data_IF_971706064068
#
_entry.id   IF_971706064068
#
_cell.length_a   1.000
_cell.length_b   1.000
_cell.length_c   1.000
_cell.angle_alpha   90.00
_cell.angle_beta   90.00
_cell.angle_gamma   90.00
#
_symmetry.space_group_name_H-M   'P 1'
#
loop_
_entity.id
_entity.type
_entity.pdbx_description
1 polymer ?
#
# COMPACT_ATOMS: atom_id res chain seq x y z
N UNK A 1 35.06 -26.56 83.55
CA UNK A 1 34.42 -25.50 83.69
C UNK A 1 34.62 -25.04 82.16
N UNK A 2 33.61 -25.47 81.10
CA UNK A 2 32.98 -24.76 79.97
C UNK A 2 31.80 -25.36 79.77
N UNK A 3 30.73 -24.31 79.51
CA UNK A 3 29.52 -24.49 79.16
C UNK A 3 29.16 -23.92 77.64
N UNK A 4 28.84 -24.83 76.92
CA UNK A 4 28.61 -24.44 75.65
C UNK A 4 26.91 -24.24 75.56
N UNK A 5 26.93 -23.15 74.94
CA UNK A 5 25.44 -22.49 74.84
C UNK A 5 25.35 -22.90 73.11
N UNK A 6 23.98 -23.99 72.93
CA UNK A 6 24.14 -24.16 71.86
C UNK A 6 22.72 -23.74 71.15
N UNK A 7 22.63 -22.56 70.48
CA UNK A 7 21.70 -21.55 69.81
C UNK A 7 20.70 -22.95 68.90
N UNK A 8 19.48 -23.21 69.17
CA UNK A 8 19.15 -23.49 68.68
C UNK A 8 18.19 -22.66 67.28
N UNK A 9 18.38 -22.21 66.00
CA UNK A 9 17.60 -21.78 64.87
C UNK A 9 16.46 -22.34 64.76
N UNK A 10 15.44 -22.10 64.64
CA UNK A 10 14.40 -22.24 64.79
C UNK A 10 13.80 -22.01 63.59
N UNK A 11 13.49 -22.21 62.48
CA UNK A 11 13.44 -22.17 60.90
C UNK A 11 11.56 -21.60 60.91
N UNK A 12 11.15 -20.49 61.10
CA UNK A 12 9.93 -19.81 61.09
C UNK A 12 9.12 -20.37 59.58
N UNK A 13 10.03 -20.73 59.39
CA UNK A 13 8.77 -21.01 57.67
C UNK A 13 8.13 -21.75 58.01
N UNK A 14 7.79 -22.50 58.80
CA UNK A 14 6.80 -23.50 59.16
C UNK A 14 5.34 -23.05 59.36
N UNK A 15 5.22 -21.70 59.50
CA UNK A 15 4.12 -20.75 59.93
C UNK A 15 3.49 -19.85 58.49
N UNK A 16 3.75 -19.85 58.04
CA UNK A 16 3.27 -19.20 56.95
C UNK A 16 2.02 -19.63 56.36
N UNK A 17 0.85 -19.05 56.13
CA UNK A 17 -0.22 -19.65 55.30
C UNK A 17 0.37 -20.22 53.97
N UNK A 18 0.21 -21.39 53.34
CA UNK A 18 0.17 -21.71 51.94
C UNK A 18 -0.87 -20.34 51.37
N UNK A 19 0.04 -20.41 50.41
CA UNK A 19 -0.78 -19.42 49.12
C UNK A 19 -1.79 -19.92 48.58
N UNK A 20 -2.73 -21.01 48.67
CA UNK A 20 -4.10 -21.43 48.49
C UNK A 20 -4.85 -21.28 49.03
N UNK A 21 -4.56 -20.71 50.83
CA UNK A 21 -5.39 -20.48 51.50
C UNK A 21 -5.71 -18.96 51.72
N UNK A 22 -4.82 -18.27 51.37
CA UNK A 22 -5.45 -16.50 51.01
C UNK A 22 -6.69 -16.48 50.53
N UNK A 23 -7.64 -15.57 50.90
CA UNK A 23 -8.63 -15.16 50.70
C UNK A 23 -8.36 -14.60 48.88
N UNK A 24 -8.81 -15.01 47.98
CA UNK A 24 -9.08 -14.97 46.96
C UNK A 24 -10.23 -13.46 46.83
N UNK A 25 -9.66 -12.18 46.55
CA UNK A 25 -10.62 -11.24 46.66
C UNK A 25 -11.08 -10.63 45.11
N UNK A 26 -11.90 -11.78 44.32
CA UNK A 26 -12.28 -11.36 43.00
C UNK A 26 -13.03 -10.06 42.88
N UNK A 27 -11.87 -8.83 42.02
CA UNK A 27 -12.15 -7.58 41.93
C UNK A 27 -12.84 -7.74 40.72
N UNK A 28 -14.36 -7.77 40.50
CA UNK A 28 -14.96 -7.35 39.33
C UNK A 28 -15.25 -5.40 39.26
N UNK A 29 -14.07 -5.12 38.26
CA UNK A 29 -13.83 -3.83 37.89
C UNK A 29 -15.02 -3.46 36.38
N UNK A 30 -16.15 -2.89 36.57
CA UNK A 30 -16.68 -2.82 35.36
C UNK A 30 -16.11 -1.66 34.36
N UNK A 31 -14.93 -1.99 33.94
CA UNK A 31 -14.44 -1.15 32.93
C UNK A 31 -15.51 -0.87 31.72
N UNK A 32 -16.17 0.32 32.05
CA UNK A 32 -16.55 1.14 31.46
C UNK A 32 -15.55 2.07 29.90
N UNK A 33 -15.66 1.65 28.76
CA UNK A 33 -14.48 2.51 27.98
C UNK A 33 -15.18 3.73 27.77
N UNK A 34 -14.52 5.26 28.39
CA UNK A 34 -15.12 6.08 28.07
C UNK A 34 -14.96 6.90 26.30
N UNK A 35 -15.92 7.02 26.22
CA UNK A 35 -16.63 7.70 25.16
C UNK A 35 -16.35 7.02 23.86
N UNK A 36 -16.38 5.28 23.96
CA UNK A 36 -16.57 4.84 22.63
C UNK A 36 -17.86 5.21 21.59
N UNK A 37 -18.70 5.59 22.12
CA UNK A 37 -20.07 6.29 20.88
C UNK A 37 -19.26 7.31 20.15
N UNK A 38 -18.79 8.56 21.09
CA UNK A 38 -18.08 9.76 20.46
C UNK A 38 -17.00 8.91 19.53
N UNK A 39 -16.04 8.41 19.93
CA UNK A 39 -14.89 7.76 18.87
C UNK A 39 -15.89 7.31 17.56
N UNK A 40 -16.62 6.31 17.50
CA UNK A 40 -17.18 5.34 16.47
C UNK A 40 -17.84 6.79 15.76
N UNK A 41 -18.63 7.73 16.35
CA UNK A 41 -19.49 8.91 15.51
C UNK A 41 -18.39 9.68 15.23
N UNK A 42 -16.81 9.87 15.59
CA UNK A 42 -15.74 10.77 15.38
C UNK A 42 -15.25 9.72 13.62
N UNK A 43 -15.42 8.70 13.80
CA UNK A 43 -14.86 7.91 12.74
C UNK A 43 -15.84 7.58 11.25
N UNK A 44 -17.00 7.37 12.17
CA UNK A 44 -18.33 7.81 10.95
C UNK A 44 -17.87 9.00 9.80
N UNK A 45 -17.53 9.93 10.40
CA UNK A 45 -17.52 11.24 9.55
C UNK A 45 -16.05 11.41 8.98
N UNK A 46 -15.12 10.35 9.39
CA UNK A 46 -13.87 9.91 8.62
C UNK A 46 -13.91 8.95 7.20
N UNK A 47 -14.13 9.64 5.72
CA UNK A 47 -14.39 9.20 4.81
C UNK A 47 -13.18 8.80 4.40
N UNK A 48 -12.92 7.79 4.14
CA UNK A 48 -11.26 7.06 3.68
C UNK A 48 -11.62 7.22 2.05
N UNK A 49 -10.54 7.41 1.13
CA UNK A 49 -10.30 7.72 -0.42
C UNK A 49 -9.29 6.42 -0.44
N UNK A 50 -9.95 5.27 -1.31
CA UNK A 50 -9.04 4.30 -1.37
C UNK A 50 -8.29 4.70 -2.85
N UNK A 51 -6.66 4.30 -2.78
CA UNK A 51 -6.46 4.55 -4.00
C UNK A 51 -5.88 2.91 -4.59
N UNK A 52 -5.88 2.76 -6.08
CA UNK A 52 -5.62 1.32 -6.53
C UNK A 52 -5.38 1.94 -7.90
N UNK A 53 -3.80 1.03 -8.35
CA UNK A 53 -3.48 1.97 -9.71
C UNK A 53 -3.39 0.29 -10.60
N UNK A 54 -3.93 0.44 -11.86
CA UNK A 54 -3.35 -0.79 -13.11
C UNK A 54 -3.13 0.10 -13.96
N UNK A 55 -2.87 -0.87 -14.90
CA UNK A 55 -2.24 -0.68 -16.39
C UNK A 55 -3.16 -1.10 -17.51
N UNK A 56 -3.62 -0.54 -18.27
CA UNK A 56 -4.60 -0.62 -19.08
C UNK A 56 -3.88 -1.36 -20.19
N UNK A 57 -4.93 -2.50 -20.97
CA UNK A 57 -4.64 -3.45 -21.89
C UNK A 57 -5.36 -3.22 -23.31
N UNK A 58 -5.00 -2.92 -24.11
CA UNK A 58 -5.66 -3.32 -25.51
C UNK A 58 -7.13 -3.54 -25.61
N UNK A 59 -7.28 -4.64 -24.89
CA UNK A 59 -9.00 -4.94 -24.98
C UNK A 59 -9.90 -4.43 -23.57
N UNK A 60 -9.09 -3.24 -23.05
CA UNK A 60 -10.42 -2.84 -21.40
C UNK A 60 -11.41 -2.24 -22.32
N UNK A 61 -12.81 -3.06 -21.66
CA UNK A 61 -13.39 -1.85 -21.67
C UNK A 61 -13.53 -1.05 -20.43
N UNK A 62 -14.51 -0.06 -20.26
CA UNK A 62 -14.99 0.45 -18.97
C UNK A 62 -15.30 -0.55 -17.58
N UNK A 63 -15.59 -1.42 -18.11
CA UNK A 63 -16.07 -2.24 -16.57
C UNK A 63 -14.89 -3.32 -16.50
N UNK A 64 -14.08 -3.60 -17.38
CA UNK A 64 -12.88 -4.11 -17.41
C UNK A 64 -12.27 -3.44 -16.46
N UNK A 65 -12.36 -2.49 -16.48
CA UNK A 65 -11.21 -1.88 -15.90
C UNK A 65 -11.50 -1.12 -14.66
N UNK A 66 -12.63 -0.90 -14.31
CA UNK A 66 -13.29 -0.77 -13.91
C UNK A 66 -13.58 -1.83 -12.52
N UNK A 67 -13.86 -3.54 -12.92
CA UNK A 67 -13.66 -4.16 -11.96
C UNK A 67 -11.63 -4.28 -11.25
N UNK A 68 -10.96 -4.10 -12.20
CA UNK A 68 -9.39 -4.30 -11.87
C UNK A 68 -9.41 -3.48 -10.89
N UNK A 69 -10.12 -2.02 -11.38
CA UNK A 69 -9.72 -0.90 -10.23
C UNK A 69 -11.08 -1.10 -8.96
N UNK A 70 -11.31 -2.01 -9.00
CA UNK A 70 -12.50 -2.35 -7.68
C UNK A 70 -13.45 -1.15 -7.59
N UNK A 71 -13.73 -0.32 -8.77
CA UNK A 71 -15.07 0.61 -8.91
C UNK A 71 -16.18 0.05 -8.94
N UNK A 72 -17.18 0.68 -7.94
CA UNK A 72 -18.56 -0.06 -8.67
C UNK A 72 -19.36 1.30 -8.91
N UNK A 73 -19.50 2.34 -9.83
CA UNK A 73 -19.99 3.51 -9.76
C UNK A 73 -20.79 2.86 -11.55
N UNK A 74 -21.80 3.12 -11.39
CA UNK A 74 -22.38 2.77 -12.72
C UNK A 74 -22.64 4.27 -13.25
N UNK A 75 -22.73 5.24 -12.65
CA UNK A 75 -22.64 6.73 -13.47
C UNK A 75 -21.69 7.30 -14.10
N UNK A 76 -20.52 6.57 -12.96
CA UNK A 76 -19.25 7.09 -13.75
C UNK A 76 -18.96 6.68 -14.70
N UNK A 77 -19.19 4.81 -14.81
CA UNK A 77 -18.99 4.13 -16.24
C UNK A 77 -19.25 4.34 -17.54
N UNK A 78 -20.90 5.16 -17.04
CA UNK A 78 -21.62 5.59 -18.11
C UNK A 78 -21.20 6.97 -18.88
N UNK A 79 -20.48 7.91 -17.90
CA UNK A 79 -20.52 8.95 -18.14
C UNK A 79 -18.77 8.59 -19.61
N UNK A 80 -17.89 7.73 -18.54
CA UNK A 80 -16.17 7.49 -19.27
C UNK A 80 -16.97 6.82 -20.03
N UNK A 81 -18.15 6.02 -20.66
CA UNK A 81 -18.29 5.07 -22.34
C UNK A 81 -18.74 6.45 -22.82
N UNK A 82 -19.23 7.68 -22.90
CA UNK A 82 -19.42 8.70 -23.83
C UNK A 82 -18.20 9.88 -23.78
N UNK A 83 -17.30 9.79 -23.06
CA UNK A 83 -16.78 10.74 -23.08
C UNK A 83 -15.37 10.60 -23.97
N UNK A 84 -15.21 11.66 -24.40
CA UNK A 84 -14.63 11.94 -25.58
C UNK A 84 -12.86 11.62 -25.61
N UNK A 85 -12.68 12.15 -24.74
CA UNK A 85 -11.07 11.99 -23.97
C UNK A 85 -11.36 10.45 -23.74
N UNK A 86 -11.96 10.25 -22.85
CA UNK A 86 -11.46 8.35 -22.69
C UNK A 86 -11.66 7.96 -24.04
N UNK A 87 -12.79 7.90 -24.56
CA UNK A 87 -12.74 7.36 -25.91
C UNK A 87 -11.52 7.14 -27.10
N UNK A 88 -10.66 8.43 -26.77
CA UNK A 88 -9.71 8.93 -27.98
C UNK A 88 -7.94 8.34 -26.91
N UNK A 89 -8.28 8.39 -25.80
CA UNK A 89 -6.98 8.36 -24.92
C UNK A 89 -6.99 7.39 -24.07
N UNK A 90 -8.38 6.54 -23.95
CA UNK A 90 -8.19 5.07 -22.66
C UNK A 90 -8.27 4.07 -23.15
N UNK A 91 -9.70 4.16 -24.03
CA UNK A 91 -10.14 2.77 -24.14
C UNK A 91 -9.41 2.22 -25.70
N UNK A 92 -8.93 0.49 -26.00
CA UNK A 92 -7.85 0.76 -26.88
C UNK A 92 -6.52 0.82 -26.83
N UNK A 93 -5.98 1.40 -25.65
CA UNK A 93 -4.48 1.90 -25.32
C UNK A 93 -3.71 0.81 -23.97
N UNK A 94 -2.94 0.35 -25.12
CA UNK A 94 -2.25 -0.78 -23.59
C UNK A 94 -1.47 0.30 -23.02
N UNK A 95 -0.86 0.35 -21.86
CA UNK A 95 0.53 0.37 -21.41
C UNK A 95 0.47 1.76 -20.42
N UNK A 96 -1.40 2.33 -20.46
CA UNK A 96 -1.15 3.59 -19.47
C UNK A 96 -1.47 2.74 -17.80
N UNK A 97 -0.85 3.84 -17.40
CA UNK A 97 -0.98 3.75 -15.88
C UNK A 97 -2.07 4.76 -15.49
N UNK A 98 -3.25 3.80 -14.59
CA UNK A 98 -3.97 4.56 -14.51
C UNK A 98 -4.22 4.34 -12.75
N UNK A 99 -4.45 5.63 -11.90
CA UNK A 99 -4.66 5.57 -10.37
C UNK A 99 -6.23 5.92 -10.27
N UNK A 100 -6.95 5.57 -9.59
CA UNK A 100 -8.25 5.52 -9.61
C UNK A 100 -8.28 6.00 -7.79
N UNK A 101 -8.97 6.88 -7.18
CA UNK A 101 -9.19 7.45 -6.04
C UNK A 101 -10.66 7.24 -6.12
N UNK A 102 -11.35 6.10 -4.57
CA UNK A 102 -12.58 5.92 -4.53
C UNK A 102 -12.85 6.22 -3.28
N UNK A 103 -14.24 6.16 -3.14
CA UNK A 103 -14.63 6.59 -1.91
C UNK A 103 -15.00 5.03 -0.67
N UNK A 104 -15.45 5.18 -0.04
CA UNK A 104 -15.60 3.88 1.00
C UNK A 104 -16.59 2.86 0.38
N UNK A 105 -17.25 3.48 -0.44
CA UNK A 105 -18.60 3.10 -1.36
C UNK A 105 -17.80 2.50 -2.60
N UNK A 106 -16.28 2.39 -3.04
CA UNK A 106 -16.45 2.22 -4.36
C UNK A 106 -16.67 3.05 -5.65
N UNK A 107 -17.44 4.13 -5.01
CA UNK A 107 -17.65 5.15 -6.26
C UNK A 107 -16.61 5.78 -6.53
N UNK A 108 -16.50 6.00 -7.84
CA UNK A 108 -15.10 6.67 -8.31
C UNK A 108 -15.29 8.54 -7.97
N UNK A 109 -14.09 9.04 -7.40
CA UNK A 109 -14.37 10.15 -6.58
C UNK A 109 -12.78 10.86 -7.86
N UNK A 110 -12.19 10.21 -8.17
CA UNK A 110 -10.69 10.29 -9.22
C UNK A 110 -10.47 9.29 -9.93
N UNK A 111 -10.13 9.73 -11.36
CA UNK A 111 -9.22 9.32 -11.87
C UNK A 111 -8.12 9.45 -12.79
N UNK A 112 -6.92 9.27 -13.10
CA UNK A 112 -6.08 9.87 -13.45
C UNK A 112 -5.13 8.62 -14.26
N UNK A 113 -5.45 8.72 -16.17
CA UNK A 113 -4.46 7.70 -16.84
C UNK A 113 -3.07 8.34 -17.03
N UNK A 114 -1.81 8.17 -17.11
CA UNK A 114 -0.59 8.86 -17.38
C UNK A 114 -0.14 7.82 -18.44
N UNK A 115 1.00 8.68 -19.31
CA UNK A 115 1.44 8.25 -20.21
C UNK A 115 2.63 9.06 -21.12
N UNK A 116 3.40 8.58 -21.32
CA UNK A 116 4.13 9.13 -22.23
C UNK A 116 4.06 9.29 -23.95
N UNK A 117 4.08 10.18 -24.76
CA UNK A 117 3.72 10.41 -25.91
C UNK A 117 4.43 9.68 -26.84
N UNK A 118 5.93 10.41 -26.60
CA UNK A 118 6.93 10.83 -27.59
C UNK A 118 8.28 10.75 -26.20
N UNK A 119 9.15 11.13 -26.78
CA UNK A 119 10.42 11.45 -26.14
C UNK A 119 10.99 13.08 -25.51
N UNK A 120 9.57 13.93 -25.54
CA UNK A 120 9.50 15.21 -25.94
C UNK A 120 10.20 15.76 -24.18
N UNK A 121 10.53 14.72 -23.09
CA UNK A 121 10.59 14.75 -22.18
C UNK A 121 9.24 15.12 -21.36
N UNK A 122 7.66 15.06 -21.93
CA UNK A 122 6.12 15.37 -21.34
C UNK A 122 5.78 14.38 -20.92
N UNK A 123 5.32 14.46 -20.43
CA UNK A 123 4.08 13.19 -20.01
C UNK A 123 2.46 13.92 -20.19
N UNK A 124 1.21 13.04 -20.50
CA UNK A 124 0.37 13.12 -21.07
C UNK A 124 -0.83 12.49 -19.66
N UNK A 125 -1.77 13.10 -19.08
CA UNK A 125 -2.58 12.87 -17.94
C UNK A 125 -3.89 13.18 -18.41
N UNK A 126 -4.41 12.16 -18.22
CA UNK A 126 -6.10 11.94 -18.74
C UNK A 126 -6.62 11.74 -17.32
N UNK A 127 -7.07 13.17 -16.84
CA UNK A 127 -8.30 13.30 -15.30
C UNK A 127 -9.47 13.55 -15.46
N UNK A 128 -10.14 12.50 -14.88
CA UNK A 128 -11.56 12.57 -14.58
C UNK A 128 -12.15 12.67 -13.09
N UNK A 129 -13.06 13.66 -12.63
CA UNK A 129 -12.70 13.59 -11.49
C UNK A 129 -14.38 14.19 -11.30
N UNK A 130 -14.96 13.51 -10.02
CA UNK A 130 -16.47 13.92 -9.69
C UNK A 130 -16.08 15.49 -9.02
N UNK A 131 -17.09 16.13 -9.59
CA UNK A 131 -17.16 17.80 -8.63
C UNK A 131 -18.50 17.64 -8.70
N UNK A 132 -19.02 19.06 -8.00
CA UNK A 132 -20.45 19.32 -7.33
C UNK A 132 -21.50 19.46 -8.56
N UNK A 133 -21.04 19.88 -9.61
CA UNK A 133 -22.26 19.46 -11.01
C UNK A 133 -21.67 18.39 -11.95
N UNK A 134 -20.93 16.94 -11.49
CA UNK A 134 -21.19 15.82 -11.85
C UNK A 134 -19.84 15.51 -11.99
N UNK A 135 -19.68 14.75 -13.05
CA UNK A 135 -18.37 13.82 -13.75
C UNK A 135 -17.81 15.10 -14.61
N UNK A 136 -16.18 15.30 -14.60
CA UNK A 136 -15.56 16.30 -15.35
C UNK A 136 -14.21 15.59 -15.91
N UNK A 137 -14.02 15.57 -17.64
CA UNK A 137 -12.77 15.03 -17.92
C UNK A 137 -11.99 16.01 -18.64
N UNK A 138 -10.62 16.06 -18.36
CA UNK A 138 -9.66 17.11 -18.69
C UNK A 138 -8.00 16.24 -19.25
N UNK A 139 -7.54 16.95 -20.26
CA UNK A 139 -6.28 16.73 -20.68
C UNK A 139 -5.16 17.72 -19.60
N UNK A 140 -3.81 17.26 -19.14
CA UNK A 140 -3.01 17.89 -18.70
C UNK A 140 -1.69 17.39 -19.46
N UNK A 141 -0.76 18.15 -19.60
CA UNK A 141 0.38 17.99 -20.31
C UNK A 141 1.79 18.64 -19.25
N UNK A 142 2.69 17.95 -18.31
CA UNK A 142 3.52 17.88 -17.75
C UNK A 142 5.07 17.96 -18.03
N UNK A 143 5.96 18.40 -17.75
CA UNK A 143 7.06 18.13 -17.95
C UNK A 143 7.55 16.69 -17.16
N UNK A 144 8.29 15.74 -17.42
CA UNK A 144 8.90 14.91 -16.51
C UNK A 144 10.06 15.48 -15.87
N UNK A 145 10.04 14.85 -14.66
CA UNK A 145 11.56 14.59 -13.94
C UNK A 145 12.10 13.61 -13.95
N UNK A 146 13.67 13.83 -13.81
CA UNK A 146 14.56 12.81 -13.80
C UNK A 146 14.51 12.10 -12.23
N UNK A 147 14.65 11.46 -12.05
CA UNK A 147 15.10 10.76 -10.56
C UNK A 147 15.99 9.66 -10.92
N UNK A 148 17.26 10.02 -9.73
CA UNK A 148 18.11 8.91 -10.35
C UNK A 148 18.32 8.04 -8.72
N UNK A 149 18.46 6.55 -8.64
CA UNK A 149 18.25 5.73 -7.43
C UNK A 149 19.77 5.09 -7.66
N UNK A 150 20.24 5.02 -6.40
CA UNK A 150 21.96 5.03 -6.19
C UNK A 150 21.20 3.48 -5.39
N UNK A 151 21.25 2.32 -5.83
CA UNK A 151 21.37 0.65 -4.99
C UNK A 151 22.87 -0.22 -5.63
N UNK A 152 23.01 -1.24 -4.75
CA UNK A 152 24.06 -2.29 -4.93
C UNK A 152 23.49 -3.24 -4.64
N UNK A 153 24.05 -4.56 -4.81
CA UNK A 153 24.13 -6.05 -4.17
C UNK A 153 25.31 -6.79 -4.66
N UNK A 154 24.99 -7.88 -4.08
CA UNK A 154 26.34 -8.64 -4.09
C UNK A 154 25.80 -10.31 -4.86
N UNK A 155 26.98 -10.69 -5.91
CA UNK A 155 26.49 -11.44 -7.13
C UNK A 155 27.13 -12.73 -5.98
N UNK A 156 25.54 -13.67 -5.47
CA UNK A 156 26.16 -14.26 -5.23
C UNK A 156 26.17 -16.15 -5.79
N UNK A 157 25.17 -16.28 -6.76
CA UNK A 157 24.53 -16.82 -7.72
C UNK A 157 24.53 -16.38 -9.03
N UNK A 158 23.80 -15.37 -9.66
CA UNK A 158 23.65 -14.95 -10.63
C UNK A 158 23.50 -13.06 -10.77
N UNK A 159 23.84 -12.88 -11.56
CA UNK A 159 23.64 -10.95 -12.11
C UNK A 159 22.61 -11.07 -12.04
N UNK A 160 21.10 -11.71 -12.46
CA UNK A 160 19.93 -11.31 -12.59
C UNK A 160 19.14 -11.96 -11.13
N UNK A 161 19.58 -12.98 -10.05
CA UNK A 161 19.37 -12.58 -9.45
C UNK A 161 19.79 -11.64 -8.13
N UNK A 162 21.21 -11.38 -8.02
CA UNK A 162 21.45 -10.11 -7.51
C UNK A 162 20.47 -8.75 -7.46
N UNK A 163 20.19 -8.67 -8.92
CA UNK A 163 19.47 -7.45 -9.42
C UNK A 163 18.34 -7.37 -9.17
N UNK A 164 17.19 -8.52 -8.93
CA UNK A 164 15.98 -8.81 -8.81
C UNK A 164 15.53 -8.69 -7.06
N UNK A 165 16.81 -9.12 -6.16
CA UNK A 165 16.73 -8.60 -4.77
C UNK A 165 17.64 -7.31 -4.54
N UNK A 166 17.79 -6.53 -5.61
CA UNK A 166 18.52 -4.76 -5.15
C UNK A 166 17.02 -4.55 -5.62
N UNK A 167 15.90 -5.25 -6.17
CA UNK A 167 14.90 -4.04 -6.80
C UNK A 167 15.54 -3.07 -8.15
N UNK A 168 16.27 -3.87 -8.91
CA UNK A 168 17.05 -3.07 -10.56
C UNK A 168 16.26 -3.83 -11.02
N UNK A 169 16.11 -2.89 -12.23
CA UNK A 169 14.99 -3.32 -13.05
C UNK A 169 15.95 -4.69 -14.52
N UNK A 170 15.33 -5.60 -14.77
CA UNK A 170 16.22 -6.25 -15.97
C UNK A 170 16.84 -5.58 -17.42
N UNK A 171 16.17 -4.33 -17.49
CA UNK A 171 16.61 -3.63 -18.46
C UNK A 171 17.97 -3.07 -18.30
N UNK A 172 18.61 -2.78 -17.06
CA UNK A 172 19.36 -2.65 -16.17
C UNK A 172 20.53 -3.73 -15.92
N UNK A 173 20.04 -5.11 -15.40
CA UNK A 173 20.75 -5.98 -15.48
C UNK A 173 21.69 -6.49 -17.16
N UNK A 174 20.68 -6.56 -17.76
CA UNK A 174 20.83 -6.41 -19.42
C UNK A 174 22.22 -5.32 -20.00
N UNK A 175 21.66 -4.57 -18.99
CA UNK A 175 22.84 -3.43 -19.86
C UNK A 175 24.56 -3.56 -18.96
N UNK A 176 24.04 -3.25 -17.95
CA UNK A 176 25.41 -4.21 -16.83
C UNK A 176 26.02 -5.60 -17.59
N UNK A 177 25.41 -6.66 -17.87
CA UNK A 177 25.56 -8.08 -18.68
C UNK A 177 26.59 -7.76 -19.91
N UNK A 178 25.51 -6.73 -20.60
CA UNK A 178 26.50 -6.64 -21.92
C UNK A 178 27.95 -5.68 -21.76
N UNK A 179 27.75 -4.30 -21.04
CA UNK A 179 29.33 -3.54 -21.05
C UNK A 179 30.07 -4.53 -20.14
N UNK A 180 29.92 -5.27 -19.11
CA UNK A 180 30.67 -6.08 -18.65
C UNK A 180 31.53 -7.89 -19.45
N UNK A 181 30.16 -7.83 -19.80
CA UNK A 181 30.52 -9.07 -20.87
C UNK A 181 31.66 -9.86 -21.37
N UNK A 182 32.79 -8.63 -21.54
CA UNK A 182 34.25 -9.26 -21.78
C UNK A 182 35.18 -9.54 -21.21
N UNK A 183 34.90 -9.16 -19.51
CA UNK A 183 35.76 -9.21 -18.41
C UNK A 183 34.88 -10.20 -17.48
N UNK A 184 33.96 -10.43 -16.96
CA UNK A 184 33.35 -11.00 -16.27
C UNK A 184 32.06 -12.16 -16.93
N UNK A 185 32.39 -13.71 -16.47
CA UNK A 185 31.13 -14.35 -16.50
C UNK A 185 30.10 -14.62 -15.55
N UNK A 186 28.77 -13.80 -16.03
CA UNK A 186 27.95 -13.98 -15.38
C UNK A 186 27.09 -15.32 -15.06
N UNK A 187 27.64 -16.23 -15.57
CA UNK A 187 26.74 -17.49 -15.40
C UNK A 187 26.95 -18.40 -14.18
#
# INVERSE_FOLDING_TARGET
LMLGAGGGSIAVASFAPDASELPVREILEAVQPAQVEAQIEALDGNTFNLFRSEVTRSNDTIDSLFKRLGLNDLQAAAYMRKDALVQLNLLGRAGRNVTAEASDRSALVKLSARWSADDSGTFKRLVIERTAQGLVSRMETAPLSVSSRLTGGTIQSSLFAATDDANIPDAVATQIAEIFSGDIDFH
#
